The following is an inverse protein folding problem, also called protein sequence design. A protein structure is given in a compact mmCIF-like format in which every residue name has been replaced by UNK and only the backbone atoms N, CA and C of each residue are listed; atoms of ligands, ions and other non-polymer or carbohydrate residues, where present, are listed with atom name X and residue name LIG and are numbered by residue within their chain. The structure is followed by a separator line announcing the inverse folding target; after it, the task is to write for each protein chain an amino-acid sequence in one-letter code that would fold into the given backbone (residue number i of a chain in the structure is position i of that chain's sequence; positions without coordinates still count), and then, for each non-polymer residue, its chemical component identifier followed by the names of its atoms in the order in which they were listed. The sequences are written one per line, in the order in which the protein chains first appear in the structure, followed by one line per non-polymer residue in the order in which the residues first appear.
data_IF_658579409802
#
_entry.id   IF_658579409802
#
_cell.length_a   1.000
_cell.length_b   1.000
_cell.length_c   1.000
_cell.angle_alpha   90.00
_cell.angle_beta   90.00
_cell.angle_gamma   90.00
#
_symmetry.space_group_name_H-M   'P 1'
#
loop_
_entity.id
_entity.type
_entity.pdbx_description
1 polymer ?
#
# COMPACT_ATOMS: atom_id res chain seq x y z
N UNK A 1 -0.14 20.22 -6.69
CA UNK A 1 1.45 19.94 -6.04
C UNK A 1 1.57 19.29 -5.13
N UNK A 2 0.76 19.06 -3.94
CA UNK A 2 1.17 17.95 -2.79
C UNK A 2 0.64 16.75 -3.38
N UNK A 3 -0.76 16.52 -3.75
CA UNK A 3 -1.48 15.52 -4.33
C UNK A 3 -0.37 14.69 -5.75
N UNK A 4 0.47 15.74 -6.91
CA UNK A 4 1.22 15.13 -8.21
C UNK A 4 2.65 14.35 -7.50
N UNK A 5 3.26 15.51 -6.48
CA UNK A 5 4.48 14.69 -5.64
C UNK A 5 4.20 13.32 -4.69
N UNK A 6 2.64 13.51 -4.21
CA UNK A 6 2.78 12.30 -3.36
C UNK A 6 2.12 11.20 -4.37
N UNK A 7 1.66 11.33 -5.55
CA UNK A 7 1.38 10.21 -6.37
C UNK A 7 2.30 10.01 -6.92
N UNK A 8 3.67 10.46 -7.58
CA UNK A 8 4.70 9.92 -8.13
C UNK A 8 5.74 9.75 -7.03
N UNK A 9 6.02 9.79 -5.72
CA UNK A 9 6.33 8.80 -4.87
C UNK A 9 6.01 7.68 -4.73
N UNK A 10 4.38 7.40 -4.63
CA UNK A 10 3.82 5.65 -5.05
C UNK A 10 3.81 5.11 -6.53
N UNK A 11 3.81 5.86 -7.47
CA UNK A 11 4.14 5.28 -8.54
C UNK A 11 5.32 5.13 -8.56
N UNK A 12 6.78 5.44 -8.00
CA UNK A 12 8.24 5.33 -7.95
C UNK A 12 8.06 3.88 -6.93
N UNK A 13 7.60 3.85 -5.90
CA UNK A 13 8.06 3.41 -5.15
C UNK A 13 7.19 1.71 -4.48
N UNK A 14 6.13 2.04 -4.89
CA UNK A 14 4.96 0.90 -5.35
C UNK A 14 5.03 0.01 -5.94
N UNK A 15 4.21 -1.37 -6.05
CA UNK A 15 4.63 -2.62 -7.41
C UNK A 15 4.22 -1.92 -8.67
N UNK A 16 4.66 -2.43 -9.75
CA UNK A 16 3.72 -2.25 -10.79
C UNK A 16 2.19 -2.81 -10.59
N UNK A 17 1.27 -2.74 -11.33
CA UNK A 17 -0.02 -2.72 -11.06
C UNK A 17 -0.95 -2.07 -9.93
N UNK A 18 -0.39 -1.05 -9.44
CA UNK A 18 -0.64 -0.04 -8.30
C UNK A 18 -1.38 1.14 -9.24
N UNK A 19 -2.41 0.86 -9.12
CA UNK A 19 -3.54 2.24 -9.33
C UNK A 19 -4.05 3.15 -8.04
N UNK A 20 -3.61 4.13 -8.52
CA UNK A 20 -3.90 5.98 -8.09
C UNK A 20 -4.91 6.74 -8.54
N UNK A 21 -6.07 6.71 -8.33
CA UNK A 21 -7.45 7.78 -8.33
C UNK A 21 -6.85 8.79 -8.79
N UNK A 22 -7.48 9.50 -9.39
CA UNK A 22 -7.13 11.30 -9.70
C UNK A 22 -7.58 12.19 -9.12
N UNK A 23 -8.03 12.05 -8.29
CA UNK A 23 -9.06 13.42 -7.49
C UNK A 23 -9.30 14.39 -8.36
N UNK A 24 -10.16 15.41 -8.24
CA UNK A 24 -10.22 16.77 -9.25
C UNK A 24 -10.48 17.72 -7.69
N UNK A 25 -10.24 17.01 -6.20
CA UNK A 25 -9.93 17.75 -4.98
C UNK A 25 -10.42 17.47 -3.98
N UNK A 26 -9.75 18.09 -2.86
CA UNK A 26 -10.04 16.53 -1.42
C UNK A 26 -8.57 16.71 -1.42
N UNK A 27 -8.37 15.72 -0.36
CA UNK A 27 -7.00 15.51 0.35
C UNK A 27 -6.54 14.04 0.41
N UNK A 28 -7.45 13.44 -0.41
CA UNK A 28 -7.22 11.55 -0.31
C UNK A 28 -6.85 11.54 -1.38
N UNK A 29 -5.51 10.00 -1.70
CA UNK A 29 -5.79 9.43 -2.73
C UNK A 29 -6.54 8.11 -2.51
N UNK A 30 -6.83 7.16 -3.26
CA UNK A 30 -7.56 5.89 -3.54
C UNK A 30 -6.33 5.54 -4.02
N UNK A 31 -6.18 4.12 -3.61
CA UNK A 31 -5.07 3.70 -4.03
C UNK A 31 -5.55 1.89 -3.86
N UNK A 32 -5.37 1.33 -5.08
CA UNK A 32 -5.72 -0.13 -5.63
C UNK A 32 -4.31 -1.11 -5.67
N UNK A 33 -4.14 -2.10 -4.95
CA UNK A 33 -3.38 -2.91 -5.24
C UNK A 33 -4.00 -4.27 -6.61
N UNK A 34 -3.32 -5.21 -6.06
CA UNK A 34 -3.84 -6.57 -7.35
C UNK A 34 -4.92 -7.03 -6.26
N UNK A 35 -5.92 -7.52 -6.76
CA UNK A 35 -6.98 -7.98 -6.15
C UNK A 35 -7.54 -8.77 -4.60
N UNK A 36 -6.44 -9.90 -4.62
CA UNK A 36 -5.80 -10.66 -3.60
C UNK A 36 -4.85 -10.20 -2.95
N UNK A 37 -4.35 -8.86 -2.65
CA UNK A 37 -3.66 -8.43 -1.83
C UNK A 37 -4.56 -7.94 -0.75
N UNK A 38 -4.04 -8.15 0.86
CA UNK A 38 -4.57 -7.74 1.83
C UNK A 38 -3.96 -6.59 2.47
N UNK A 39 -4.42 -6.04 2.39
CA UNK A 39 -4.16 -4.49 3.14
C UNK A 39 -4.22 -4.30 4.92
N UNK A 40 -5.02 -5.14 5.42
CA UNK A 40 -4.95 -5.58 7.00
C UNK A 40 -4.26 -6.28 6.92
N UNK A 41 -3.29 -7.11 6.67
CA UNK A 41 -2.17 -7.72 6.67
C UNK A 41 -1.23 -6.71 6.68
N UNK A 42 -1.45 -5.90 5.63
CA UNK A 42 -0.28 -4.75 5.54
C UNK A 42 0.16 -3.91 6.23
N UNK A 43 -0.99 -3.31 6.89
CA UNK A 43 -1.30 -2.06 7.98
C UNK A 43 -1.07 -2.97 9.84
N UNK A 44 -0.48 -4.04 9.82
CA UNK A 44 -0.48 -5.24 11.05
C UNK A 44 1.36 -5.13 10.62
N UNK A 45 1.93 -4.72 9.52
CA UNK A 45 3.15 -5.18 9.54
C UNK A 45 4.08 -3.74 9.36
N UNK A 46 2.57 -3.15 8.88
CA UNK A 46 3.62 -1.62 9.01
C UNK A 46 3.67 -0.53 10.11
N UNK A 47 2.37 -1.03 11.09
CA UNK A 47 1.91 -0.41 12.77
C UNK A 47 3.24 -0.89 13.25
N UNK A 48 4.44 -2.31 13.14
CA UNK A 48 5.19 -2.08 13.81
C UNK A 48 6.38 -1.69 13.68
N UNK A 49 6.20 -0.94 12.32
CA UNK A 49 7.30 0.19 11.90
C UNK A 49 7.03 1.46 12.24
N UNK A 50 5.85 1.73 12.81
CA UNK A 50 5.67 3.58 13.10
C UNK A 50 4.59 3.79 12.09
N UNK A 51 4.35 2.96 11.09
CA UNK A 51 3.59 3.75 9.71
C UNK A 51 2.24 2.95 10.29
N UNK A 52 1.24 3.69 9.68
CA UNK A 52 -0.42 3.06 9.73
C UNK A 52 -0.56 3.54 8.45
N UNK A 53 -1.55 2.76 8.01
CA UNK A 53 -2.51 3.16 6.99
C UNK A 53 -4.12 3.17 6.37
N UNK A 54 -5.04 3.81 6.43
CA UNK A 54 -6.27 3.95 6.29
C UNK A 54 -6.96 2.86 5.53
N UNK A 55 -6.75 1.47 5.92
CA UNK A 55 -7.06 0.03 4.88
C UNK A 55 -8.88 0.83 4.21
N UNK A 56 -8.64 0.34 2.74
CA UNK A 56 -9.98 0.21 2.01
C UNK A 56 -11.74 -0.63 2.89
N UNK A 57 -11.08 -1.53 3.82
CA UNK A 57 -12.48 -2.20 3.99
C UNK A 57 -13.12 -1.11 5.15
N UNK A 58 -12.38 -0.30 6.27
CA UNK A 58 -13.05 0.59 6.91
C UNK A 58 -14.40 1.51 6.44
N UNK A 59 -13.95 1.88 4.75
CA UNK A 59 -14.93 2.61 3.96
C UNK A 59 -16.12 1.73 3.16
N UNK A 60 -15.85 0.47 3.81
CA UNK A 60 -17.12 -0.48 3.38
C UNK A 60 -18.49 -1.11 4.33
N UNK A 61 -19.50 -1.38 4.25
CA UNK A 61 -20.16 -1.67 5.38
C UNK A 61 -19.93 -3.71 4.86
N UNK A 62 -19.84 -3.82 3.89
CA UNK A 62 -19.59 -5.63 3.70
C UNK A 62 -18.16 -5.77 3.19
N UNK A 63 -17.11 -5.04 4.05
CA UNK A 63 -16.02 -5.36 3.66
C UNK A 63 -15.32 -5.48 1.81
N UNK A 64 -15.57 -4.51 1.46
CA UNK A 64 -15.28 -4.13 0.11
C UNK A 64 -14.28 -3.79 0.30
N UNK A 65 -13.55 -3.81 -0.79
CA UNK A 65 -11.51 -3.10 -0.80
C UNK A 65 -10.95 -3.00 -0.14
N UNK A 66 -10.58 -4.82 0.08
CA UNK A 66 -9.82 -5.22 1.04
C UNK A 66 -8.26 -4.91 0.47
N UNK A 67 -8.27 -4.84 -1.42
CA UNK A 67 -7.19 -4.79 -1.96
C UNK A 67 -6.25 -2.95 -2.04
N UNK A 68 -7.24 -1.95 -1.45
CA UNK A 68 -7.66 -0.19 -1.70
C UNK A 68 -7.07 -0.53 -0.13
N UNK A 69 -6.29 0.91 -0.51
CA UNK A 69 -5.79 2.05 0.87
C UNK A 69 -6.24 3.28 0.78
N UNK A 70 -6.20 3.99 1.42
CA UNK A 70 -6.17 5.49 1.56
C UNK A 70 -5.03 6.62 2.16
N UNK A 71 -4.69 7.36 1.51
CA UNK A 71 -3.28 8.02 1.63
C UNK A 71 -3.59 9.92 1.87
N UNK A 72 -3.43 10.41 3.16
CA UNK A 72 -4.02 11.68 3.02
C UNK A 72 -2.43 12.29 2.32
N UNK A 73 -2.71 13.51 1.64
CA UNK A 73 -1.95 14.40 1.28
C UNK A 73 -2.19 16.09 1.51
N UNK A 74 -2.39 16.15 2.18
CA UNK A 74 -2.77 17.32 2.80
C UNK A 74 -1.89 18.14 3.67
N UNK A 75 -1.13 17.19 4.53
CA UNK A 75 -0.16 17.77 5.47
C UNK A 75 1.03 17.62 4.49
N UNK A 76 1.97 18.83 5.22
CA UNK A 76 3.29 18.88 4.40
C UNK A 76 4.06 18.07 3.94
N UNK A 77 4.62 17.79 2.69
CA UNK A 77 5.37 16.37 2.49
C UNK A 77 6.66 17.02 2.92
N UNK A 78 7.23 16.16 4.10
CA UNK A 78 8.79 16.43 4.47
C UNK A 78 9.26 15.19 4.41
N UNK A 79 10.50 14.73 4.10
CA UNK A 79 11.23 13.54 3.95
C UNK A 79 11.03 12.12 4.70
N UNK A 80 10.49 12.63 6.33
CA UNK A 80 9.85 11.68 6.99
C UNK A 80 8.44 11.12 6.24
N UNK A 81 7.66 11.72 5.95
CA UNK A 81 6.59 11.21 5.00
C UNK A 81 7.06 10.38 4.11
N UNK A 82 8.05 10.81 3.00
CA UNK A 82 8.48 10.30 1.81
C UNK A 82 8.83 9.22 1.81
N UNK A 83 9.77 9.10 3.33
CA UNK A 83 10.16 7.88 3.86
C UNK A 83 9.32 6.43 4.43
N UNK A 84 8.39 7.07 5.10
CA UNK A 84 6.68 6.61 5.35
C UNK A 84 6.28 6.07 3.65
N UNK A 85 6.26 6.54 3.00
CA UNK A 85 5.88 6.06 1.50
C UNK A 85 6.70 5.24 1.22
N UNK A 86 8.18 5.22 0.93
CA UNK A 86 9.09 4.25 0.90
C UNK A 86 9.32 2.51 1.33
N UNK A 87 8.90 2.89 3.06
CA UNK A 87 8.58 2.00 4.03
C UNK A 87 6.98 1.05 3.24
N UNK A 88 6.08 1.61 2.95
CA UNK A 88 4.83 1.18 2.68
C UNK A 88 4.84 0.32 1.03
N UNK A 89 6.04 0.89 0.15
CA UNK A 89 6.10 0.02 -1.05
C UNK A 89 7.07 -0.78 -0.83
N UNK A 90 8.06 -1.00 0.27
CA UNK A 90 8.60 -1.90 0.47
C UNK A 90 7.99 -3.12 1.14
N UNK A 91 7.07 -2.82 1.97
CA UNK A 91 6.45 -3.99 2.72
C UNK A 91 5.45 -4.43 2.01
N UNK A 92 4.88 -3.91 0.89
CA UNK A 92 3.96 -4.07 -0.16
C UNK A 92 4.60 -5.79 -0.62
N UNK A 93 6.03 -5.02 -1.64
CA UNK A 93 6.90 -5.92 -2.56
C UNK A 93 7.05 -6.81 -1.70
N UNK A 94 7.66 -6.78 -0.54
CA UNK A 94 7.77 -7.93 0.32
C UNK A 94 6.76 -9.23 0.67
N UNK A 95 5.54 -8.83 0.86
CA UNK A 95 4.39 -9.30 1.51
C UNK A 95 3.77 -10.03 -0.08
N UNK A 96 3.70 -9.85 -1.37
CA UNK A 96 3.20 -10.06 -2.65
C UNK A 96 4.41 -11.01 -2.77
N UNK A 97 6.17 -11.07 -2.57
CA UNK A 97 6.31 -12.24 -2.94
C UNK A 97 6.63 -13.32 -1.89
N UNK A 98 6.18 -13.21 -0.50
CA UNK A 98 5.94 -14.13 0.17
C UNK A 98 4.58 -14.96 -0.10
N UNK A 99 3.83 -14.59 -0.83
CA UNK A 99 2.42 -14.77 -1.49
C UNK A 99 2.42 -16.05 -2.40
N UNK A 100 3.85 -15.67 -3.28
CA UNK A 100 4.03 -16.53 -4.26
C UNK A 100 4.64 -17.93 -4.30
N UNK A 101 3.43 -18.79 -4.62
CA UNK A 101 3.80 -20.34 -4.85
C UNK A 101 4.95 -21.24 -5.21
N UNK A 102 5.91 -19.90 -5.90
CA UNK A 102 7.04 -20.41 -6.66
C UNK A 102 7.89 -20.90 -5.53
N UNK A 103 8.02 -20.07 -4.42
CA UNK A 103 8.91 -20.81 -2.89
C UNK A 103 8.23 -21.33 -2.09
N UNK A 104 7.16 -21.77 -1.98
CA UNK A 104 6.76 -22.73 -1.16
C UNK A 104 7.06 -24.23 -1.78
N UNK A 105 7.12 -24.07 -2.97
CA UNK A 105 7.18 -25.65 -3.43
C UNK A 105 8.94 -25.73 -3.26
N UNK A 106 9.76 -24.89 -3.30
CA UNK A 106 11.16 -24.80 -2.93
C UNK A 106 11.50 -25.39 -1.56
N UNK A 107 10.68 -25.13 -0.68
CA UNK A 107 11.13 -25.35 0.92
C UNK A 107 10.47 -26.58 1.24
N UNK A 108 9.29 -27.15 0.31
CA UNK A 108 8.74 -28.16 0.67
C UNK A 108 9.29 -29.44 0.20
N UNK A 109 10.42 -29.48 -0.99
CA UNK A 109 11.06 -30.45 -1.61
C UNK A 109 12.28 -30.89 -1.15
N UNK A 110 12.70 -30.54 0.33
CA UNK A 110 13.73 -30.30 1.02
C UNK A 110 14.05 -31.49 2.65
N UNK A 111 12.42 -32.26 2.55
CA UNK A 111 12.45 -33.75 3.62
C UNK A 111 12.65 -34.37 2.28
#
# INVERSE_FOLDING_TARGET
QNRDVMTAWIMAYFPPGTRVSQPRGGFMLWIELDEDFDNLRLNRYLEQQGVQIAVGSIFSASGKYRNCLRINYAPKLTAEIEHAVQRVGATIQKLMLATSPVLESTLARSD
#
